data_IF_561679608343
#
_entry.id   IF_561679608343
#
_cell.length_a   1.000
_cell.length_b   1.000
_cell.length_c   1.000
_cell.angle_alpha   90.00
_cell.angle_beta   90.00
_cell.angle_gamma   90.00
#
_symmetry.space_group_name_H-M   'P 1'
#
loop_
_entity.id
_entity.type
_entity.pdbx_description
1 polymer ?
#
# COMPACT_ATOMS: atom_id res chain seq x y z
N UNK A 1 24.42 10.71 -3.21
CA UNK A 1 24.16 11.18 -4.47
C UNK A 1 22.84 10.37 -4.88
N UNK A 2 22.99 9.13 -5.72
CA UNK A 2 21.66 8.45 -5.76
C UNK A 2 20.63 8.61 -5.26
N UNK A 3 20.76 8.63 -3.65
CA UNK A 3 19.26 9.10 -2.80
C UNK A 3 18.46 10.03 -3.68
N UNK A 4 19.32 10.94 -3.48
CA UNK A 4 18.80 12.34 -3.75
C UNK A 4 18.54 12.39 -5.06
N UNK A 5 19.01 11.85 -6.25
CA UNK A 5 18.66 12.15 -7.67
C UNK A 5 17.43 11.47 -7.66
N UNK A 6 17.12 10.26 -6.70
CA UNK A 6 15.60 9.70 -6.87
C UNK A 6 14.34 10.66 -6.73
N UNK A 7 14.76 11.08 -5.51
CA UNK A 7 13.82 12.10 -5.13
C UNK A 7 13.69 13.65 -6.48
N UNK A 8 14.77 14.24 -6.96
CA UNK A 8 14.51 15.02 -7.65
C UNK A 8 13.86 14.51 -9.37
N UNK A 9 13.93 13.35 -9.36
CA UNK A 9 13.58 12.80 -10.66
C UNK A 9 12.09 12.74 -10.51
N UNK A 10 11.53 11.92 -9.07
CA UNK A 10 10.00 12.03 -8.92
C UNK A 10 9.08 13.18 -8.80
N UNK A 11 10.56 14.32 -8.18
CA UNK A 11 9.79 15.71 -8.36
C UNK A 11 9.77 16.76 -9.79
N UNK A 12 10.57 15.43 -10.62
CA UNK A 12 10.81 16.36 -12.02
C UNK A 12 9.26 15.60 -12.75
N UNK A 13 9.22 14.40 -12.46
CA UNK A 13 7.77 13.73 -13.43
C UNK A 13 6.46 14.51 -12.42
N UNK A 14 6.46 15.61 -11.63
CA UNK A 14 5.38 15.99 -10.86
C UNK A 14 4.85 15.51 -9.49
N UNK A 15 5.69 14.29 -8.95
CA UNK A 15 5.18 13.86 -7.84
C UNK A 15 5.51 14.59 -6.93
N UNK A 16 4.47 14.55 -5.01
CA UNK A 16 4.97 15.15 -4.27
C UNK A 16 5.67 14.81 -3.07
N UNK A 17 5.46 13.45 -3.48
CA UNK A 17 6.09 11.95 -2.11
C UNK A 17 5.94 11.01 -3.13
N UNK A 18 6.02 10.04 -2.18
CA UNK A 18 6.30 8.78 -2.39
C UNK A 18 5.94 7.75 -1.20
N UNK A 19 5.31 6.47 -1.09
CA UNK A 19 5.42 5.55 -0.34
C UNK A 19 6.57 4.41 -0.96
N UNK A 20 7.12 4.11 0.23
CA UNK A 20 8.37 3.70 0.58
C UNK A 20 9.00 2.04 0.47
N UNK A 21 7.91 1.45 -0.56
CA UNK A 21 7.66 0.18 -0.56
C UNK A 21 8.45 -0.65 0.08
N UNK A 22 7.79 -1.55 1.20
CA UNK A 22 8.58 -3.06 1.64
C UNK A 22 10.18 -2.69 2.37
N UNK A 23 10.07 -1.75 2.74
CA UNK A 23 11.62 -1.11 3.20
C UNK A 23 12.04 0.03 3.89
N UNK A 24 12.93 -0.43 4.56
CA UNK A 24 13.04 0.84 5.79
C UNK A 24 14.72 1.56 4.89
N UNK A 25 14.36 2.85 4.51
CA UNK A 25 14.98 3.56 4.18
C UNK A 25 16.51 4.22 4.68
N UNK A 26 17.24 4.40 3.88
CA UNK A 26 18.44 4.99 4.84
C UNK A 26 18.17 6.20 5.37
N UNK A 27 18.70 6.89 6.49
CA UNK A 27 18.51 8.20 6.90
C UNK A 27 18.61 9.57 6.19
N UNK A 28 19.89 8.79 5.04
CA UNK A 28 19.95 10.27 3.73
C UNK A 28 19.46 10.42 3.24
N UNK A 29 18.21 9.26 2.87
CA UNK A 29 17.03 9.20 1.32
C UNK A 29 15.95 10.41 2.57
N UNK A 30 15.67 10.03 3.88
CA UNK A 30 15.22 10.98 4.59
C UNK A 30 15.20 12.76 4.75
N UNK A 31 16.83 12.52 5.05
CA UNK A 31 17.51 14.01 4.71
C UNK A 31 17.44 14.43 4.12
N UNK A 32 17.77 14.02 2.57
CA UNK A 32 17.15 14.25 1.31
C UNK A 32 15.77 15.09 1.18
N UNK A 33 14.90 13.91 1.94
CA UNK A 33 13.33 14.52 1.53
C UNK A 33 13.09 15.70 2.20
N UNK A 34 13.52 15.85 3.69
CA UNK A 34 13.11 16.56 4.54
C UNK A 34 13.82 18.19 3.47
N UNK A 35 14.85 18.35 3.24
CA UNK A 35 15.32 19.27 2.57
C UNK A 35 14.97 19.92 1.37
N UNK A 36 13.98 18.32 0.22
CA UNK A 36 13.88 18.85 -1.01
C UNK A 36 12.24 18.99 -0.82
N UNK A 37 11.78 19.07 0.51
CA UNK A 37 10.18 19.30 0.46
C UNK A 37 9.75 17.76 -0.31
N UNK A 38 9.92 16.46 0.37
CA UNK A 38 8.90 15.64 -0.93
C UNK A 38 8.55 14.82 0.15
N UNK A 39 6.94 14.71 0.31
CA UNK A 39 6.45 13.76 1.54
C UNK A 39 7.05 12.13 0.80
N UNK A 40 7.38 11.85 2.38
CA UNK A 40 7.50 9.93 2.67
C UNK A 40 6.49 9.08 3.21
N UNK A 41 5.95 8.33 3.08
CA UNK A 41 5.22 7.06 3.69
C UNK A 41 6.46 6.34 4.53
N UNK A 42 6.92 6.06 5.28
CA UNK A 42 7.56 5.25 6.19
C UNK A 42 7.13 3.85 6.13
N UNK A 43 7.74 3.01 5.93
CA UNK A 43 7.14 1.22 5.62
C UNK A 43 8.59 0.27 6.22
N UNK A 44 8.22 -0.86 6.10
CA UNK A 44 9.02 -1.98 6.56
C UNK A 44 8.53 -3.32 5.73
N UNK A 45 9.75 -4.28 5.91
CA UNK A 45 9.55 -4.64 4.42
C UNK A 45 8.95 -6.01 5.32
N UNK A 46 7.44 -6.39 5.20
CA UNK A 46 7.07 -7.48 5.62
C UNK A 46 6.70 -8.78 4.93
N UNK A 47 6.84 -8.81 3.89
CA UNK A 47 6.62 -10.42 2.74
C UNK A 47 7.45 -11.34 3.61
N UNK A 48 7.37 -12.65 3.25
CA UNK A 48 8.20 -13.69 3.69
C UNK A 48 7.57 -13.69 4.99
N UNK A 49 7.53 -12.81 6.25
CA UNK A 49 7.13 -13.33 7.21
C UNK A 49 5.97 -14.12 7.66
N UNK A 50 6.07 -15.31 8.30
CA UNK A 50 5.07 -16.14 8.84
C UNK A 50 4.38 -15.47 10.39
N UNK A 51 3.23 -15.00 9.60
CA UNK A 51 2.13 -14.18 11.16
C UNK A 51 2.32 -14.96 11.75
N UNK A 52 1.84 -16.00 11.58
CA UNK A 52 1.91 -17.27 12.81
C UNK A 52 2.79 -18.22 13.76
N UNK A 53 3.96 -17.46 13.03
CA UNK A 53 5.10 -17.40 13.90
C UNK A 53 5.38 -15.96 15.06
N UNK A 54 5.18 -16.70 16.60
CA UNK A 54 5.08 -15.22 17.51
C UNK A 54 6.82 -14.94 17.65
N UNK A 55 7.63 -15.61 17.72
CA UNK A 55 8.91 -15.77 17.19
C UNK A 55 9.14 -14.45 15.92
N UNK A 56 8.33 -14.47 14.81
CA UNK A 56 9.03 -13.78 13.72
C UNK A 56 7.89 -12.23 13.72
N UNK A 57 6.50 -12.07 14.41
CA UNK A 57 6.08 -11.29 15.24
C UNK A 57 6.83 -10.59 15.97
N UNK A 58 7.53 -11.03 17.23
CA UNK A 58 8.31 -10.38 18.05
C UNK A 58 9.26 -9.45 17.48
N UNK A 59 10.20 -10.42 16.64
CA UNK A 59 11.33 -9.05 15.76
C UNK A 59 10.67 -8.25 15.22
N UNK A 60 9.99 -8.83 14.00
CA UNK A 60 9.28 -7.18 13.59
C UNK A 60 8.41 -6.29 14.20
N UNK A 61 8.18 -6.66 15.26
CA UNK A 61 7.50 -5.40 16.87
C UNK A 61 8.74 -4.97 16.74
N UNK A 62 9.82 -5.04 17.44
CA UNK A 62 10.90 -4.84 17.84
C UNK A 62 11.82 -4.02 16.99
N UNK A 63 11.91 -4.51 15.87
CA UNK A 63 12.69 -4.03 14.05
C UNK A 63 12.07 -2.44 13.87
N UNK A 64 10.47 -2.85 13.71
CA UNK A 64 9.44 -1.61 13.46
C UNK A 64 9.84 -0.28 14.62
N UNK A 65 9.94 -0.98 15.71
CA UNK A 65 9.89 0.07 17.18
C UNK A 65 10.87 0.81 17.23
N UNK A 66 12.30 0.47 16.67
CA UNK A 66 13.70 0.59 16.61
C UNK A 66 13.90 1.84 15.05
N UNK A 67 13.20 1.70 13.91
CA UNK A 67 13.04 1.87 12.99
C UNK A 67 12.18 3.97 13.48
N UNK A 68 11.01 3.68 14.01
CA UNK A 68 10.45 4.54 14.53
C UNK A 68 11.09 5.68 15.13
N UNK A 69 11.72 4.93 15.82
CA UNK A 69 12.79 6.00 17.00
C UNK A 69 13.85 6.53 16.41
N UNK A 70 14.69 5.75 15.24
CA UNK A 70 14.89 6.58 14.63
C UNK A 70 14.34 7.79 13.45
N UNK A 71 13.54 7.37 13.01
CA UNK A 71 12.83 8.10 11.63
C UNK A 71 11.80 9.17 11.84
N UNK A 72 11.37 8.97 13.26
CA UNK A 72 9.81 9.80 13.74
C UNK A 72 9.86 11.23 13.85
N UNK A 73 11.54 12.17 13.34
CA UNK A 73 12.25 13.37 13.37
C UNK A 73 12.20 13.36 12.14
N UNK A 74 12.09 12.77 11.38
CA UNK A 74 11.97 13.21 9.96
C UNK A 74 10.84 14.04 9.45
N UNK A 75 10.32 15.34 9.64
CA UNK A 75 9.09 15.79 8.92
C UNK A 75 8.41 15.37 7.42
N UNK A 76 9.45 14.54 6.60
CA UNK A 76 9.14 14.37 5.57
C UNK A 76 8.19 12.94 5.52
N UNK A 77 8.25 12.32 6.49
CA UNK A 77 7.86 11.27 6.94
C UNK A 77 6.33 11.63 7.53
N UNK A 78 4.84 11.00 6.78
CA UNK A 78 3.83 11.64 6.43
C UNK A 78 2.97 10.83 7.53
N UNK A 79 2.79 9.68 6.87
CA UNK A 79 2.34 8.66 7.33
C UNK A 79 3.28 7.01 7.69
N UNK A 80 2.65 6.38 8.71
CA UNK A 80 3.30 5.02 8.62
C UNK A 80 2.41 3.79 8.18
N UNK A 81 3.07 2.88 7.47
CA UNK A 81 2.30 2.16 6.96
C UNK A 81 3.39 0.56 7.03
N UNK A 82 3.32 -0.21 8.40
CA UNK A 82 4.11 -1.17 8.90
C UNK A 82 3.86 -2.09 7.83
N UNK A 83 2.85 -2.36 7.10
CA UNK A 83 2.24 -3.96 6.85
C UNK A 83 2.51 -3.63 5.46
N UNK A 84 2.09 -4.79 4.23
CA UNK A 84 1.94 -4.02 2.53
C UNK A 84 1.43 -5.94 2.73
N UNK A 85 0.04 -5.66 1.72
CA UNK A 85 -0.48 -6.53 1.00
C UNK A 85 -0.84 -8.02 1.94
N UNK A 86 -1.07 -7.89 2.99
CA UNK A 86 -1.32 -9.03 4.27
C UNK A 86 -2.72 -9.46 3.95
N UNK A 87 -2.43 -10.29 3.12
CA UNK A 87 -4.23 -11.04 2.87
C UNK A 87 -4.53 -12.39 3.50
N UNK A 88 -3.84 -12.25 4.36
CA UNK A 88 -3.94 -13.97 5.23
C UNK A 88 -4.75 -13.34 6.68
N UNK A 89 -6.11 -13.17 6.84
CA UNK A 89 -7.05 -12.85 7.70
C UNK A 89 -6.90 -14.02 8.73
N UNK A 90 -6.74 -15.61 7.82
CA UNK A 90 -7.00 -16.75 8.29
C UNK A 90 -5.82 -17.07 9.18
N UNK A 91 -4.80 -16.31 9.35
CA UNK A 91 -3.70 -16.91 10.01
C UNK A 91 -4.37 -16.37 11.55
N UNK A 92 -4.30 -16.72 12.66
CA UNK A 92 -4.93 -16.80 13.90
C UNK A 92 -4.20 -15.08 14.92
N UNK A 93 -3.29 -15.64 14.56
CA UNK A 93 -2.46 -14.08 14.78
C UNK A 93 -2.71 -13.16 14.36
N UNK A 94 -3.05 -13.03 12.85
CA UNK A 94 -3.03 -11.84 12.25
C UNK A 94 -3.95 -10.30 12.56
N UNK A 95 -5.21 -10.39 13.26
CA UNK A 95 -5.34 -9.14 13.95
C UNK A 95 -5.41 -8.98 14.94
N UNK A 96 -4.05 -9.82 16.00
CA UNK A 96 -3.56 -9.65 17.22
C UNK A 96 -2.53 -8.38 16.82
N UNK A 97 -1.67 -9.31 15.94
CA UNK A 97 -0.20 -8.65 15.15
C UNK A 97 -0.30 -7.32 14.45
N UNK A 98 -1.54 -7.22 13.65
CA UNK A 98 -2.02 -5.81 13.39
C UNK A 98 -2.43 -4.47 14.02
N UNK A 99 -2.79 -5.27 14.82
CA UNK A 99 -3.54 -4.20 16.06
C UNK A 99 -2.07 -4.11 17.29
N UNK A 100 -1.32 -4.67 17.64
CA UNK A 100 -0.02 -4.50 17.94
C UNK A 100 0.67 -3.42 17.36
N UNK A 101 0.89 -3.93 16.45
CA UNK A 101 2.08 -3.16 15.19
C UNK A 101 1.42 -1.35 15.16
N UNK A 102 -0.14 -1.04 14.99
CA UNK A 102 -0.86 0.43 15.20
C UNK A 102 -0.46 0.70 16.37
N UNK A 103 -1.08 -0.02 17.67
CA UNK A 103 -1.14 0.37 19.00
C UNK A 103 0.55 1.19 19.37
N UNK A 104 1.76 0.20 19.08
CA UNK A 104 3.27 0.45 19.03
C UNK A 104 3.43 1.70 18.48
N UNK A 105 3.24 1.78 17.06
CA UNK A 105 3.57 3.07 15.82
C UNK A 105 2.25 4.36 16.63
N UNK A 106 1.10 4.05 16.99
CA UNK A 106 0.81 5.19 18.09
C UNK A 106 1.41 6.08 19.22
N UNK A 107 2.14 4.48 19.99
CA UNK A 107 3.09 4.86 21.28
C UNK A 107 4.25 5.51 20.83
N UNK A 108 4.37 5.51 19.62
CA UNK A 108 6.00 6.17 19.83
C UNK A 108 5.68 7.07 18.76
N UNK A 109 4.81 7.58 18.06
CA UNK A 109 4.22 8.74 17.26
C UNK A 109 2.92 8.67 17.37
N UNK A 110 2.40 9.67 18.26
CA UNK A 110 0.81 9.62 18.24
C UNK A 110 0.40 10.90 16.82
N UNK A 111 1.45 11.60 15.75
CA UNK A 111 1.58 12.51 15.36
C UNK A 111 0.89 12.41 14.06
N UNK A 112 1.42 11.59 14.11
CA UNK A 112 0.57 10.30 12.56
C UNK A 112 0.17 10.07 12.07
N UNK A 113 -0.81 9.76 11.09
CA UNK A 113 -1.63 8.75 10.95
C UNK A 113 -0.74 7.37 10.94
N UNK A 114 -1.89 6.26 10.69
CA UNK A 114 -1.34 4.67 10.44
C UNK A 114 -1.91 4.24 9.86
N UNK A 115 -1.25 3.59 8.58
CA UNK A 115 -1.68 2.92 7.89
C UNK A 115 -1.67 1.22 8.34
N UNK A 116 -2.21 0.26 8.63
CA UNK A 116 -1.73 -0.70 9.53
C UNK A 116 -1.51 -1.94 8.29
N UNK A 117 -2.05 -1.82 7.28
CA UNK A 117 -1.68 -2.65 6.04
C UNK A 117 -2.12 -1.95 4.66
N UNK A 118 -1.42 -1.46 3.64
CA UNK A 118 -1.77 -1.32 2.72
C UNK A 118 -2.23 -2.45 1.82
N UNK A 119 -3.27 -1.70 1.19
CA UNK A 119 -4.12 -2.29 0.09
C UNK A 119 -4.54 -3.55 0.71
N UNK A 120 -4.67 -4.17 2.01
CA UNK A 120 -5.02 -5.37 2.04
C UNK A 120 -6.36 -5.24 3.24
N UNK A 121 -6.19 -6.08 3.77
CA UNK A 121 -7.34 -6.45 4.91
C UNK A 121 -6.85 -5.64 6.47
N UNK A 122 -7.32 -4.26 6.62
CA UNK A 122 -7.25 -3.76 7.54
C UNK A 122 -8.13 -4.19 9.06
N UNK A 123 -7.54 -3.89 10.16
CA UNK A 123 -7.73 -3.99 11.64
C UNK A 123 -7.82 -2.82 12.54
N UNK A 124 -6.93 -1.88 12.58
CA UNK A 124 -6.80 -0.80 13.08
C UNK A 124 -5.85 -0.09 12.32
N UNK A 125 -6.83 1.18 12.01
CA UNK A 125 -6.50 1.88 10.70
C UNK A 125 -6.57 3.62 10.86
N UNK A 126 -5.92 4.69 10.61
CA UNK A 126 -6.41 5.64 10.33
C UNK A 126 -6.88 5.88 9.32
N UNK A 127 -6.61 5.44 8.42
CA UNK A 127 -6.40 5.34 6.70
C UNK A 127 -7.10 4.38 5.84
N UNK A 128 -8.15 4.43 5.41
CA UNK A 128 -8.53 3.02 4.21
C UNK A 128 -8.23 3.21 2.93
N UNK A 129 -6.89 2.05 2.56
CA UNK A 129 -6.54 1.81 1.38
C UNK A 129 -7.05 1.26 1.19
N UNK A 130 -6.40 1.29 -0.93
CA UNK A 130 -6.55 -0.09 -1.90
C UNK A 130 -5.60 0.01 -2.90
N UNK A 131 -5.66 -1.34 -3.18
CA UNK A 131 -5.24 -1.43 -4.54
C UNK A 131 -5.63 -1.25 -5.87
N UNK A 132 -5.76 -0.75 -7.15
CA UNK A 132 -5.99 -1.31 -8.04
C UNK A 132 -5.14 -0.86 -8.92
N UNK A 133 -5.13 -1.94 -9.95
CA UNK A 133 -4.29 -1.83 -10.61
C UNK A 133 -4.78 -1.97 -12.12
N UNK A 134 -6.25 -1.79 -12.11
CA UNK A 134 -6.97 -1.15 -13.20
C UNK A 134 -6.12 -0.94 -14.59
N UNK A 135 -6.17 -1.15 -15.65
CA UNK A 135 -5.53 -0.70 -16.65
C UNK A 135 -5.82 0.42 -17.63
N UNK A 136 -7.44 -0.39 -17.73
CA UNK A 136 -8.15 1.31 -18.55
C UNK A 136 -8.62 1.91 -17.19
N UNK A 137 -8.55 3.54 -18.02
CA UNK A 137 -8.61 4.61 -16.96
C UNK A 137 -10.17 4.99 -16.85
N UNK A 138 -10.93 4.61 -17.36
CA UNK A 138 -12.74 4.94 -17.05
C UNK A 138 -12.93 3.58 -16.40
N UNK A 139 -12.58 2.29 -16.28
CA UNK A 139 -13.09 1.15 -15.45
C UNK A 139 -12.17 1.80 -13.82
N UNK A 140 -10.92 2.25 -14.00
CA UNK A 140 -10.28 2.84 -12.64
C UNK A 140 -10.85 3.41 -12.30
N UNK A 141 -11.39 4.73 -12.61
CA UNK A 141 -12.18 5.43 -12.26
C UNK A 141 -13.67 5.60 -11.71
N UNK A 142 -14.65 4.60 -12.74
CA UNK A 142 -15.93 3.67 -11.61
C UNK A 142 -15.46 2.90 -10.92
N UNK A 143 -14.42 1.77 -10.60
CA UNK A 143 -14.07 1.10 -9.22
C UNK A 143 -13.67 1.82 -8.11
N UNK A 144 -12.74 3.06 -8.75
CA UNK A 144 -12.88 3.78 -7.30
C UNK A 144 -13.60 5.16 -6.76
N UNK A 145 -14.80 4.62 -7.46
CA UNK A 145 -15.73 5.93 -7.13
C UNK A 145 -16.88 5.78 -6.99
N UNK A 146 -17.40 4.37 -7.67
CA UNK A 146 -18.79 3.89 -7.46
C UNK A 146 -19.41 3.10 -6.61
N UNK A 147 -19.97 3.88 -5.90
CA UNK A 147 -20.45 3.84 -4.79
C UNK A 147 -21.58 2.87 -4.21
N UNK A 148 -21.86 1.77 -5.16
CA UNK A 148 -22.58 0.78 -5.38
C UNK A 148 -21.08 -0.25 -5.41
N UNK A 149 -19.85 0.02 -5.22
CA UNK A 149 -18.50 -1.25 -5.45
C UNK A 149 -18.16 -0.21 -3.94
N UNK A 150 -18.66 0.41 -3.22
CA UNK A 150 -18.72 0.83 -1.66
C UNK A 150 -18.64 -0.88 -0.92
N UNK A 151 -19.55 -1.24 -1.31
CA UNK A 151 -19.79 -2.87 -0.84
C UNK A 151 -18.62 -3.54 -1.32
N UNK A 152 -17.86 -4.04 -2.57
CA UNK A 152 -17.03 -4.62 -2.83
C UNK A 152 -15.86 -4.03 -1.88
N UNK A 153 -15.03 -2.71 -1.29
CA UNK A 153 -14.40 -2.52 -0.62
C UNK A 153 -14.42 -2.05 0.61
N UNK A 154 -15.77 -2.01 1.06
CA UNK A 154 -16.66 -2.11 2.39
C UNK A 154 -16.02 -3.41 3.04
N UNK A 155 -15.71 -4.49 2.44
CA UNK A 155 -15.38 -5.95 2.80
C UNK A 155 -14.38 -6.23 2.60
N UNK A 156 -13.14 -5.57 2.15
CA UNK A 156 -11.92 -5.55 2.29
C UNK A 156 -11.73 -6.10 0.64
N UNK A 157 -10.26 -6.03 0.16
CA UNK A 157 -10.07 -6.58 -0.92
C UNK A 157 -10.52 -7.83 -1.20
N UNK A 158 -10.69 -8.67 -0.35
CA UNK A 158 -11.11 -10.33 -1.16
C UNK A 158 -12.76 -10.36 -0.62
N UNK A 159 -13.75 -10.40 -1.34
CA UNK A 159 -14.92 -10.70 -1.15
C UNK A 159 -15.19 -12.22 -1.14
N UNK A 160 -14.82 -12.69 -1.67
CA UNK A 160 -14.81 -14.47 -2.17
C UNK A 160 -14.33 -14.89 -1.06
N UNK A 161 -12.97 -14.53 -0.04
CA UNK A 161 -12.73 -15.68 0.85
C UNK A 161 -13.68 -15.04 1.97
N UNK A 162 -14.52 -16.27 2.32
CA UNK A 162 -15.30 -15.42 3.74
C UNK A 162 -13.70 -15.79 4.58
N UNK A 163 -14.33 -14.45 5.23
CA UNK A 163 -13.04 -14.24 5.66
C UNK A 163 -13.01 -14.84 7.52
N UNK A 164 -14.12 -15.58 7.29
CA UNK A 164 -14.67 -15.99 8.31
C UNK A 164 -14.04 -17.83 8.94
N UNK A 165 -14.09 -17.76 7.63
CA UNK A 165 -13.58 -19.74 7.19
C UNK A 165 -12.33 -20.09 6.84
N UNK A 166 -11.52 -19.54 7.24
CA UNK A 166 -10.32 -19.54 6.61
C UNK A 166 -9.20 -20.49 7.88
N UNK A 167 -9.21 -21.63 7.12
CA UNK A 167 -7.91 -22.59 8.07
C UNK A 167 -7.81 -22.74 9.36
N UNK A 168 -8.30 -21.66 10.50
CA UNK A 168 -8.44 -21.96 11.62
C UNK A 168 -8.81 -23.24 12.36
N UNK A 169 -8.88 -24.48 11.22
CA UNK A 169 -9.83 -25.68 11.57
C UNK A 169 -9.34 -25.91 13.07
N UNK A 170 -9.03 -25.10 14.15
CA UNK A 170 -8.07 -25.83 14.96
C UNK A 170 -8.51 -24.63 16.24
N UNK A 171 -9.30 -23.49 15.74
CA UNK A 171 -10.19 -22.66 16.92
C UNK A 171 -11.53 -23.38 16.82
N UNK A 172 -12.09 -23.09 18.72
CA UNK A 172 -13.67 -22.99 18.33
C UNK A 172 -14.51 -22.28 17.58
N UNK A 173 -15.67 -22.96 17.25
CA UNK A 173 -16.50 -21.63 16.26
C UNK A 173 -17.14 -20.76 17.26
N UNK A 174 -16.51 -19.95 17.68
CA UNK A 174 -16.96 -19.21 18.83
C UNK A 174 -15.52 -18.09 18.83
N UNK A 175 -14.63 -18.13 18.17
CA UNK A 175 -14.15 -17.43 18.29
C UNK A 175 -13.70 -16.43 16.84
N UNK A 176 -14.32 -15.81 16.42
CA UNK A 176 -14.56 -14.97 14.88
C UNK A 176 -14.10 -13.54 15.46
N UNK A 177 -12.96 -13.43 14.58
CA UNK A 177 -12.75 -11.62 14.70
C UNK A 177 -13.23 -11.07 13.53
N UNK A 178 -14.43 -10.09 14.08
CA UNK A 178 -14.98 -9.05 13.03
C UNK A 178 -14.40 -7.97 12.89
N UNK A 179 -13.69 -8.33 11.32
CA UNK A 179 -12.57 -6.97 10.60
C UNK A 179 -13.90 -6.05 10.72
N UNK A 180 -13.21 -4.62 10.59
CA UNK A 180 -13.68 -3.68 10.27
C UNK A 180 -14.18 -3.07 8.92
N UNK A 181 -15.42 -2.65 8.71
CA UNK A 181 -15.60 -2.19 7.24
C UNK A 181 -15.15 -1.26 7.31
N UNK A 182 -15.40 -0.70 5.86
CA UNK A 182 -14.93 1.23 5.54
C UNK A 182 -16.47 2.09 5.86
N UNK A 183 -15.77 2.87 7.26
CA UNK A 183 -17.37 3.73 7.87
C UNK A 183 -17.43 5.16 6.73
N UNK A 184 -17.30 5.16 6.04
CA UNK A 184 -16.82 6.41 5.33
C UNK A 184 -16.23 7.38 5.77
N UNK A 185 -16.01 7.35 7.01
CA UNK A 185 -15.20 8.34 7.97
C UNK A 185 -13.83 8.81 8.00
N UNK A 186 -12.97 7.10 7.55
CA UNK A 186 -11.37 7.62 7.21
C UNK A 186 -11.18 8.02 5.99
N UNK A 187 -10.06 8.97 5.85
CA UNK A 187 -9.85 9.20 4.46
C UNK A 187 -9.43 7.44 3.86
N UNK A 188 -10.23 7.86 2.14
CA UNK A 188 -9.60 6.88 1.45
C UNK A 188 -8.24 6.99 0.34
N UNK A 189 -7.78 6.07 0.20
CA UNK A 189 -6.38 6.39 -0.58
C UNK A 189 -6.01 5.17 -1.37
N UNK A 190 -6.04 5.32 -3.02
CA UNK A 190 -5.40 4.43 -3.41
C UNK A 190 -4.15 4.39 -3.69
N UNK A 191 -3.59 3.50 -2.81
CA UNK A 191 -1.82 3.66 -2.15
C UNK A 191 -0.96 3.21 -3.07
N UNK A 192 -1.96 1.83 -4.25
CA UNK A 192 -1.37 1.27 -5.23
C UNK A 192 -1.58 1.48 -6.43
N UNK A 193 -1.52 2.06 -7.72
CA UNK A 193 -2.43 2.36 -9.01
C UNK A 193 -1.22 2.23 -10.11
N UNK A 194 -1.66 1.87 -11.73
CA UNK A 194 -0.64 1.68 -12.59
C UNK A 194 -0.05 0.69 -12.86
N UNK A 195 1.36 0.45 -12.47
CA UNK A 195 1.66 -0.85 -12.80
C UNK A 195 1.78 -1.22 -14.24
N UNK A 196 1.83 -0.47 -15.41
CA UNK A 196 1.42 -0.78 -16.98
C UNK A 196 3.43 -0.90 -17.34
N UNK A 197 2.49 -2.50 -17.64
CA UNK A 197 3.78 -3.33 -18.11
C UNK A 197 4.54 -2.28 -19.30
N UNK A 198 5.79 -2.49 -19.42
CA UNK A 198 6.66 -1.82 -20.71
C UNK A 198 8.01 -2.38 -20.52
N UNK A 199 8.48 -2.22 -21.51
CA UNK A 199 9.77 -2.53 -21.67
C UNK A 199 10.60 -1.26 -22.79
N UNK A 200 11.75 -0.91 -22.64
CA UNK A 200 12.49 -0.08 -23.39
C UNK A 200 12.85 -1.07 -25.04
N UNK A 201 12.70 -2.73 -25.01
CA UNK A 201 13.29 -3.37 -26.13
C UNK A 201 11.72 -3.99 -26.03
N UNK A 202 11.15 -3.25 -27.11
CA UNK A 202 9.44 -3.69 -27.72
C UNK A 202 9.99 -5.48 -28.74
N UNK A 203 10.71 -5.99 -28.71
CA UNK A 203 11.48 -7.43 -29.05
C UNK A 203 11.21 -7.89 -28.01
N UNK A 204 11.07 -7.52 -26.58
CA UNK A 204 10.42 -8.36 -25.46
C UNK A 204 9.39 -8.31 -24.81
N UNK A 205 8.10 -7.36 -25.79
CA UNK A 205 6.91 -7.37 -25.23
C UNK A 205 5.93 -8.65 -26.39
N UNK A 206 6.94 -8.99 -27.10
CA UNK A 206 6.06 -10.08 -27.92
C UNK A 206 5.90 -11.15 -27.28
N UNK A 207 4.69 -11.32 -26.52
CA UNK A 207 4.53 -13.24 -26.03
C UNK A 207 3.69 -12.72 -24.36
N UNK A 208 2.64 -13.59 -24.34
CA UNK A 208 2.32 -14.06 -23.18
C UNK A 208 3.70 -14.24 -21.92
N UNK A 209 4.26 -14.54 -22.21
CA UNK A 209 5.48 -14.68 -21.18
C UNK A 209 5.91 -13.76 -20.80
N UNK A 210 5.79 -13.46 -18.89
CA UNK A 210 6.33 -12.54 -18.34
C UNK A 210 7.39 -12.67 -17.85
N UNK A 211 8.01 -13.20 -18.04
CA UNK A 211 9.88 -13.32 -17.99
C UNK A 211 10.51 -12.10 -18.38
N UNK A 212 10.51 -11.27 -19.01
CA UNK A 212 11.11 -10.26 -19.69
C UNK A 212 10.47 -8.62 -18.92
N UNK A 213 9.58 -8.61 -18.94
CA UNK A 213 8.66 -7.45 -18.69
C UNK A 213 7.44 -7.67 -17.32
N UNK A 214 7.51 -7.09 -16.46
CA UNK A 214 6.61 -7.07 -14.97
C UNK A 214 5.81 -5.74 -15.39
N UNK A 215 3.99 -6.01 -14.81
CA UNK A 215 3.40 -5.34 -15.10
C UNK A 215 1.89 -5.48 -15.29
N UNK A 216 0.58 -4.79 -15.23
CA UNK A 216 -0.47 -5.10 -15.36
C UNK A 216 -0.86 -5.32 -16.25
N UNK A 217 -2.32 -5.86 -17.18
CA UNK A 217 -2.51 -6.13 -18.24
C UNK A 217 -2.05 -5.99 -19.46
N UNK A 218 -2.21 -5.49 -21.00
CA UNK A 218 -1.42 -6.17 -22.01
C UNK A 218 -0.87 -4.93 -21.96
N UNK A 219 0.21 -5.08 -22.68
CA UNK A 219 1.95 -4.23 -22.68
C UNK A 219 1.29 -3.14 -23.82
N UNK A 220 1.49 -1.76 -23.81
CA UNK A 220 1.42 -0.74 -24.76
C UNK A 220 2.21 -1.17 -25.80
N UNK A 221 1.81 -0.68 -27.02
CA UNK A 221 2.57 -1.18 -28.10
C UNK A 221 3.45 0.52 -28.78
N UNK A 222 2.95 1.21 -28.24
CA UNK A 222 4.14 2.42 -28.11
C UNK A 222 4.17 3.48 -27.12
N UNK A 223 5.11 4.17 -27.18
CA UNK A 223 5.54 5.10 -25.80
C UNK A 223 4.09 6.52 -26.32
N UNK A 224 3.41 6.50 -27.14
CA UNK A 224 2.22 7.15 -27.43
C UNK A 224 1.24 6.71 -26.08
N UNK A 225 0.58 4.97 -26.83
CA UNK A 225 0.08 4.58 -25.56
C UNK A 225 0.31 4.35 -24.27
N UNK A 226 1.83 4.34 -24.19
CA UNK A 226 1.70 4.17 -22.77
C UNK A 226 1.36 5.59 -22.37
N UNK A 227 2.09 6.52 -22.38
CA UNK A 227 2.09 8.12 -22.24
C UNK A 227 0.64 8.14 -21.70
N UNK A 228 -0.51 8.04 -23.12
CA UNK A 228 -1.86 7.89 -22.82
C UNK A 228 -2.77 7.50 -21.79
N UNK A 229 -2.11 6.32 -21.07
CA UNK A 229 -2.84 5.68 -20.39
C UNK A 229 -2.27 5.72 -19.01
N UNK A 230 -1.00 5.98 -18.86
CA UNK A 230 -0.88 6.73 -17.45
C UNK A 230 -0.85 7.80 -17.22
N UNK A 231 -1.17 8.77 -18.41
CA UNK A 231 -1.60 10.31 -17.91
C UNK A 231 -3.16 9.76 -17.65
N UNK A 232 -4.12 8.82 -18.47
CA UNK A 232 -5.28 8.98 -18.12
C UNK A 232 -5.36 7.57 -16.68
N UNK A 233 -4.30 7.28 -16.41
CA UNK A 233 -4.73 6.71 -15.06
C UNK A 233 -4.17 7.41 -13.73
N UNK A 234 -3.88 8.24 -13.79
CA UNK A 234 -3.30 10.07 -13.18
C UNK A 234 -4.76 10.47 -13.05
N UNK A 235 -4.90 11.12 -13.98
CA UNK A 235 -6.33 11.54 -14.13
C UNK A 235 -7.43 11.15 -13.79
N UNK A 236 -7.97 9.77 -13.85
CA UNK A 236 -8.69 8.82 -13.19
C UNK A 236 -8.81 8.80 -11.58
N UNK A 237 -7.47 8.88 -10.71
CA UNK A 237 -7.27 9.42 -9.45
C UNK A 237 -7.61 10.92 -9.34
N UNK A 238 -6.79 11.46 -9.88
CA UNK A 238 -7.30 12.94 -9.38
C UNK A 238 -8.64 13.83 -9.63
N UNK A 239 -9.10 12.92 -10.37
CA UNK A 239 -10.61 13.95 -11.04
C UNK A 239 -11.58 13.94 -9.99
N UNK A 240 -11.18 13.06 -8.50
CA UNK A 240 -12.61 13.39 -7.53
C UNK A 240 -11.32 13.56 -6.15
N UNK A 241 -10.48 13.89 -6.34
CA UNK A 241 -9.32 14.26 -5.20
C UNK A 241 -9.64 15.00 -3.64
N UNK A 242 -11.00 15.42 -3.69
CA UNK A 242 -11.79 15.99 -2.78
C UNK A 242 -12.39 14.83 -2.04
N UNK A 243 -12.28 13.48 -2.42
CA UNK A 243 -13.08 12.11 -1.78
C UNK A 243 -11.80 11.18 -1.55
N UNK A 244 -10.95 10.82 -2.34
CA UNK A 244 -9.59 9.59 -2.80
C UNK A 244 -9.04 10.79 -2.97
N UNK A 245 -7.84 9.95 -2.33
CA UNK A 245 -6.22 10.32 -1.94
C UNK A 245 -5.16 9.14 -3.27
N UNK A 246 -4.19 9.63 -3.49
CA UNK A 246 -4.02 9.00 -4.50
C UNK A 246 -2.47 9.05 -4.79
#
# INVERSE_FOLDING_TARGET
>A
EALKRDIELGKQAGFNGARLHQKAFEERYHYWADKLGYLTWGEMACWGMDLNNPVAGRNFLSEWRDLIIRDRNHPSIVIWTPLNEQFWPDRYHYPRLVADVYDLTKQLDPTRPVNDVSGAVHVKTDLWTIHCYEQDPDLLRVKIYDRQRDEFYKHQYWPQVPMYNTGCNQLPDKVRYEFPEYDGQKPFIVDEFGGIKWSSDQSQQVGNDNTMSWGYGNAPQTMAEFYARLKGQVDAVLVHGDKVGG
#
